data_IF_629398378827
#
_entry.id   IF_629398378827
#
_cell.length_a   1.000
_cell.length_b   1.000
_cell.length_c   1.000
_cell.angle_alpha   90.00
_cell.angle_beta   90.00
_cell.angle_gamma   90.00
#
_symmetry.space_group_name_H-M   'P 1'
#
loop_
_entity.id
_entity.type
_entity.pdbx_description
1 polymer ?
#
# COMPACT_ATOMS: atom_id res chain seq x y z
N UNK A 1 -8.37 19.47 13.11
CA UNK A 1 -9.37 18.79 12.60
C UNK A 1 -8.84 17.89 11.56
N UNK A 2 -8.47 18.31 10.37
CA UNK A 2 -7.63 17.12 9.60
C UNK A 2 -7.04 15.45 10.26
N UNK A 3 -6.34 15.73 10.93
CA UNK A 3 -5.33 15.28 11.49
C UNK A 3 -6.70 13.56 12.15
N UNK A 4 -7.42 14.52 13.09
CA UNK A 4 -8.07 13.47 14.10
C UNK A 4 -9.03 12.64 13.05
N UNK A 5 -10.20 13.51 12.15
CA UNK A 5 -10.99 12.86 11.13
C UNK A 5 -9.86 11.65 10.49
N UNK A 6 -8.73 12.20 10.01
CA UNK A 6 -7.84 10.54 9.24
C UNK A 6 -7.73 9.93 10.06
N UNK A 7 -7.04 9.86 11.72
CA UNK A 7 -7.43 8.67 12.80
C UNK A 7 -8.17 8.12 12.64
N UNK A 8 -9.22 8.65 12.77
CA UNK A 8 -10.84 8.09 12.90
C UNK A 8 -11.04 7.33 11.82
N UNK A 9 -11.13 7.60 10.38
CA UNK A 9 -10.99 6.82 9.42
C UNK A 9 -9.78 5.50 9.27
N UNK A 10 -8.73 5.60 9.82
CA UNK A 10 -7.94 4.47 10.08
C UNK A 10 -8.28 3.58 10.96
N UNK A 11 -8.61 3.86 11.87
CA UNK A 11 -9.03 3.07 13.04
C UNK A 11 -10.08 2.17 12.76
N UNK A 12 -11.72 2.96 11.46
CA UNK A 12 -12.68 2.29 11.31
C UNK A 12 -11.99 0.96 10.17
N UNK A 13 -11.02 1.47 9.56
CA UNK A 13 -10.33 0.63 8.21
C UNK A 13 -9.58 -0.93 8.80
N UNK A 14 -8.53 -0.13 10.04
CA UNK A 14 -8.40 -1.49 10.96
C UNK A 14 -8.97 -2.60 11.32
N UNK A 15 -10.46 -1.69 11.80
CA UNK A 15 -12.10 -2.89 12.30
C UNK A 15 -12.21 -3.64 11.49
N UNK A 16 -12.35 -2.80 10.25
CA UNK A 16 -12.59 -3.57 9.00
C UNK A 16 -11.83 -4.79 8.72
N UNK A 17 -10.46 -4.76 8.25
CA UNK A 17 -9.57 -5.03 8.43
C UNK A 17 -9.72 -6.43 9.30
N UNK A 18 -9.69 -6.35 10.49
CA UNK A 18 -9.36 -7.40 11.27
C UNK A 18 -10.96 -8.12 11.33
N UNK A 19 -11.61 -7.90 10.95
CA UNK A 19 -13.22 -8.53 10.46
C UNK A 19 -13.27 -9.63 9.63
N UNK A 20 -12.65 -8.96 8.42
CA UNK A 20 -12.15 -9.77 6.99
C UNK A 20 -11.10 -10.83 6.90
N UNK A 21 -10.19 -10.69 7.84
CA UNK A 21 -9.38 -11.72 8.26
C UNK A 21 -9.49 -12.96 9.26
N UNK A 22 -10.60 -12.27 10.45
CA UNK A 22 -11.43 -13.66 11.09
C UNK A 22 -11.69 -14.74 10.32
N UNK A 23 -11.47 -15.46 11.17
CA UNK A 23 -12.04 -17.02 10.47
C UNK A 23 -13.74 -17.33 10.45
N UNK A 24 -14.54 -16.17 10.31
CA UNK A 24 -16.08 -16.26 10.47
C UNK A 24 -16.34 -14.90 10.38
N UNK A 25 -16.46 -14.00 9.24
CA UNK A 25 -16.89 -12.47 8.76
C UNK A 25 -18.29 -12.42 9.43
N UNK A 26 -18.02 -11.77 10.51
CA UNK A 26 -19.41 -10.95 11.16
C UNK A 26 -19.78 -9.90 10.09
N UNK A 27 -21.17 -10.46 9.17
CA UNK A 27 -21.37 -9.23 8.40
C UNK A 27 -22.55 -8.27 8.95
N UNK A 28 -22.77 -8.44 9.80
CA UNK A 28 -23.47 -7.19 10.56
C UNK A 28 -22.38 -5.94 10.88
N UNK A 29 -21.53 -6.30 11.94
CA UNK A 29 -20.03 -5.65 12.59
C UNK A 29 -19.92 -4.91 11.47
N UNK A 30 -19.69 -5.67 10.01
CA UNK A 30 -18.99 -5.12 8.99
C UNK A 30 -19.83 -3.82 8.24
N UNK A 31 -21.10 -4.09 8.23
CA UNK A 31 -21.76 -3.14 7.41
C UNK A 31 -22.04 -2.00 8.53
N UNK A 32 -21.63 -1.90 9.57
CA UNK A 32 -21.59 -0.91 11.11
C UNK A 32 -20.34 -0.33 10.65
N UNK A 33 -19.33 -0.76 10.95
CA UNK A 33 -18.55 0.24 10.60
C UNK A 33 -18.52 0.66 8.98
N UNK A 34 -18.70 -0.09 7.85
CA UNK A 34 -18.57 0.20 6.77
C UNK A 34 -19.47 1.68 6.36
N UNK A 35 -20.69 1.41 7.16
CA UNK A 35 -21.79 2.92 7.04
C UNK A 35 -21.30 3.74 7.87
N UNK A 36 -20.60 3.71 9.01
CA UNK A 36 -19.85 5.01 9.57
C UNK A 36 -18.25 5.52 9.14
N UNK A 37 -18.22 5.23 7.70
CA UNK A 37 -17.61 5.53 7.00
C UNK A 37 -17.88 6.95 6.12
N UNK A 38 -19.53 6.04 6.03
CA UNK A 38 -20.37 7.24 4.96
C UNK A 38 -19.87 8.31 3.96
N UNK A 39 -19.43 6.89 2.97
CA UNK A 39 -19.35 7.56 1.50
C UNK A 39 -19.44 6.14 0.82
N UNK A 40 -19.71 6.50 -0.67
CA UNK A 40 -19.99 5.58 -1.99
C UNK A 40 -19.40 4.24 -1.62
N UNK A 41 -18.00 4.58 -1.44
CA UNK A 41 -17.55 2.89 -1.39
C UNK A 41 -17.43 2.23 -0.85
N UNK A 42 -18.12 2.56 0.97
CA UNK A 42 -18.27 1.82 1.87
C UNK A 42 -19.77 1.37 1.45
N UNK A 43 -20.90 1.98 0.79
CA UNK A 43 -21.86 1.68 0.33
C UNK A 43 -22.31 0.53 -0.74
N UNK A 44 -21.55 0.25 -1.92
CA UNK A 44 -21.17 -0.29 -2.71
C UNK A 44 -20.73 -1.57 -2.11
N UNK A 45 -19.08 -1.82 -0.66
CA UNK A 45 -19.18 -2.40 0.10
C UNK A 45 -20.18 -2.66 0.88
N UNK A 46 -21.27 -2.32 1.37
CA UNK A 46 -22.29 -3.19 1.93
C UNK A 46 -23.01 -3.58 1.16
N UNK A 47 -23.22 -3.49 -0.30
CA UNK A 47 -23.99 -4.25 -1.13
C UNK A 47 -23.24 -5.52 -1.23
N UNK A 48 -22.05 -5.54 -0.99
CA UNK A 48 -21.23 -6.76 -1.75
C UNK A 48 -21.73 -7.92 -0.13
N UNK A 49 -21.68 -7.25 0.99
CA UNK A 49 -21.87 -7.98 1.63
C UNK A 49 -23.39 -8.94 2.41
N UNK A 50 -24.64 -7.89 1.72
CA UNK A 50 -25.88 -8.65 1.39
C UNK A 50 -25.90 -9.66 0.35
N UNK A 51 -25.20 -9.21 -0.77
CA UNK A 51 -24.86 -10.59 -2.03
C UNK A 51 -24.10 -11.52 -1.51
N UNK A 52 -22.86 -11.31 -0.41
CA UNK A 52 -22.30 -12.69 0.11
C UNK A 52 -23.19 -13.67 1.04
N UNK A 53 -24.43 -12.65 1.90
CA UNK A 53 -25.18 -13.37 2.73
C UNK A 53 -26.18 -14.26 2.07
N UNK A 54 -26.70 -13.80 0.92
CA UNK A 54 -27.80 -14.09 0.23
C UNK A 54 -28.67 -13.43 0.10
N UNK A 55 -28.40 -12.20 0.84
CA UNK A 55 -30.22 -11.42 1.25
C UNK A 55 -29.70 -10.39 -0.16
N UNK A 56 -30.19 -10.89 -1.27
CA UNK A 56 -30.54 -10.11 -2.23
C UNK A 56 -31.35 -8.97 -2.51
N UNK A 57 -32.14 -8.84 -1.45
CA UNK A 57 -33.39 -7.90 -1.56
C UNK A 57 -32.61 -6.45 -0.66
N UNK A 58 -32.05 -6.86 0.30
CA UNK A 58 -31.61 -5.85 0.96
C UNK A 58 -30.26 -4.99 -0.09
N UNK A 59 -29.81 -6.31 -0.72
CA UNK A 59 -28.66 -5.64 -1.99
C UNK A 59 -29.08 -5.01 -3.08
N UNK A 60 -30.32 -4.89 -3.60
CA UNK A 60 -31.46 -4.41 -4.73
C UNK A 60 -31.56 -3.00 -3.97
N UNK A 61 -32.44 -3.06 -2.95
CA UNK A 61 -32.57 -2.68 -2.39
C UNK A 61 -31.64 -0.98 -2.32
N UNK A 62 -30.42 -1.19 -1.51
CA UNK A 62 -29.39 -0.17 -1.39
C UNK A 62 -28.88 -0.15 -3.15
N UNK A 63 -28.74 -0.78 -3.90
CA UNK A 63 -28.68 -0.20 -5.08
C UNK A 63 -29.21 0.21 -5.97
N UNK A 64 -30.22 0.73 -5.64
CA UNK A 64 -31.76 1.29 -6.42
C UNK A 64 -30.81 2.77 -5.39
N UNK A 65 -30.87 3.18 -4.33
CA UNK A 65 -30.90 4.08 -3.09
C UNK A 65 -29.30 4.96 -3.81
N UNK A 66 -28.17 4.38 -3.75
CA UNK A 66 -27.13 4.85 -4.42
C UNK A 66 -26.93 5.97 -5.16
N UNK A 67 -27.43 5.79 -6.55
CA UNK A 67 -27.77 6.99 -7.28
C UNK A 67 -27.87 8.11 -6.71
N UNK A 68 -29.44 8.45 -5.75
CA UNK A 68 -29.75 9.33 -4.92
C UNK A 68 -29.18 9.94 -4.20
N UNK A 69 -28.71 8.73 -3.35
CA UNK A 69 -27.69 9.49 -2.18
C UNK A 69 -26.54 10.29 -2.58
N UNK A 70 -25.97 10.08 -3.73
CA UNK A 70 -25.04 10.62 -3.54
C UNK A 70 -24.95 11.53 -5.29
N UNK A 71 -26.37 11.92 -5.57
CA UNK A 71 -26.67 12.64 -6.74
C UNK A 71 -25.56 12.65 -7.79
N UNK A 72 -25.69 10.97 -7.98
CA UNK A 72 -24.59 11.06 -9.49
C UNK A 72 -25.07 11.44 -11.19
N UNK A 73 -24.39 12.19 -11.32
CA UNK A 73 -24.45 12.46 -13.12
C UNK A 73 -23.01 12.46 -13.85
N UNK A 74 -23.72 12.55 -15.26
CA UNK A 74 -22.53 12.25 -16.45
C UNK A 74 -22.01 10.64 -16.07
N UNK A 75 -20.57 10.94 -16.05
CA UNK A 75 -19.80 9.48 -16.49
C UNK A 75 -19.93 9.26 -15.14
N UNK A 76 -19.82 9.49 -13.84
CA UNK A 76 -20.15 8.74 -12.47
C UNK A 76 -21.37 8.09 -12.52
N UNK A 77 -22.39 8.33 -12.83
CA UNK A 77 -23.93 7.71 -13.13
C UNK A 77 -23.61 6.74 -14.40
N UNK A 78 -22.78 6.63 -14.92
CA UNK A 78 -22.56 5.64 -16.19
C UNK A 78 -21.82 4.62 -15.47
N UNK A 79 -20.67 5.05 -14.79
CA UNK A 79 -19.82 3.92 -14.10
C UNK A 79 -20.51 3.18 -13.37
N UNK A 80 -21.69 3.78 -12.37
CA UNK A 80 -22.02 3.25 -11.09
C UNK A 80 -23.43 1.95 -11.65
N UNK A 81 -23.97 2.46 -13.07
CA UNK A 81 -24.92 2.08 -13.81
C UNK A 81 -24.19 0.50 -14.56
N UNK A 82 -23.14 0.59 -14.52
CA UNK A 82 -21.86 -0.31 -14.81
C UNK A 82 -21.65 -1.34 -13.92
N UNK A 83 -21.25 -0.81 -12.89
CA UNK A 83 -21.24 -1.32 -11.60
C UNK A 83 -22.29 -2.67 -10.95
N UNK A 84 -23.41 -1.65 -11.10
CA UNK A 84 -24.83 -1.78 -10.57
C UNK A 84 -25.48 -3.43 -11.59
N UNK A 85 -25.66 -3.21 -13.03
CA UNK A 85 -25.79 -3.91 -14.05
C UNK A 85 -25.18 -5.29 -13.80
N UNK A 86 -23.68 -5.01 -13.69
CA UNK A 86 -22.88 -6.18 -13.11
C UNK A 86 -23.03 -6.97 -11.94
N UNK A 87 -23.32 -6.11 -11.16
CA UNK A 87 -23.96 -6.83 -9.71
C UNK A 87 -25.27 -7.48 -9.70
N UNK A 88 -26.25 -6.93 -10.75
CA UNK A 88 -27.15 -7.64 -11.10
C UNK A 88 -26.97 -8.85 -11.18
N UNK A 89 -25.94 -8.78 -12.84
CA UNK A 89 -26.13 -10.19 -12.81
C UNK A 89 -25.40 -11.44 -12.07
N UNK A 90 -24.23 -11.20 -11.21
CA UNK A 90 -23.89 -11.82 -10.23
C UNK A 90 -25.11 -12.18 -9.40
N UNK A 91 -25.85 -11.42 -8.76
CA UNK A 91 -26.84 -11.80 -8.16
C UNK A 91 -28.10 -12.75 -8.33
N UNK A 92 -28.17 -12.93 -10.10
CA UNK A 92 -29.02 -13.53 -11.26
C UNK A 92 -28.29 -14.79 -11.00
N UNK A 93 -26.66 -15.15 -10.80
CA UNK A 93 -26.20 -16.37 -11.02
C UNK A 93 -26.27 -16.69 -9.98
N UNK A 94 -26.06 -16.65 -8.86
CA UNK A 94 -26.05 -16.99 -7.65
C UNK A 94 -27.88 -17.07 -7.09
N UNK A 95 -28.75 -16.93 -7.42
CA UNK A 95 -30.17 -16.90 -7.29
C UNK A 95 -30.27 -18.22 -8.15
N UNK A 96 -29.77 -19.17 -9.05
CA UNK A 96 -29.85 -19.92 -9.86
C UNK A 96 -28.74 -20.99 -9.28
N UNK A 97 -28.46 -20.65 -8.74
CA UNK A 97 -27.02 -21.28 -7.63
C UNK A 97 -26.18 -21.66 -8.62
N UNK A 98 -25.79 -21.05 -9.23
CA UNK A 98 -24.42 -20.59 -10.13
C UNK A 98 -23.32 -19.99 -9.68
N UNK A 99 -22.22 -20.04 -9.99
CA UNK A 99 -21.37 -19.66 -9.85
C UNK A 99 -20.20 -19.07 -10.91
N UNK A 100 -19.13 -17.83 -11.27
CA UNK A 100 -18.03 -17.49 -12.39
C UNK A 100 -17.45 -19.05 -12.92
N UNK A 101 -17.45 -19.92 -12.36
CA UNK A 101 -16.94 -20.99 -13.36
C UNK A 101 -17.89 -21.55 -14.37
N UNK A 102 -19.55 -21.61 -14.32
CA UNK A 102 -20.31 -21.92 -14.83
C UNK A 102 -20.94 -20.99 -15.60
N UNK A 103 -20.54 -19.86 -16.20
CA UNK A 103 -21.07 -18.86 -16.98
C UNK A 103 -21.50 -19.34 -18.42
N UNK A 104 -22.13 -19.07 -19.15
CA UNK A 104 -22.36 -19.76 -20.87
C UNK A 104 -21.64 -18.72 -21.63
N UNK A 105 -21.65 -18.78 -23.17
CA UNK A 105 -20.79 -18.14 -24.08
C UNK A 105 -21.75 -16.36 -24.27
N UNK A 106 -22.78 -16.55 -24.03
CA UNK A 106 -23.30 -14.86 -24.12
C UNK A 106 -22.84 -14.07 -22.32
N UNK A 107 -22.85 -14.54 -21.80
CA UNK A 107 -22.74 -14.18 -20.17
C UNK A 107 -21.00 -13.94 -20.78
N UNK A 108 -20.11 -14.46 -21.17
CA UNK A 108 -19.17 -14.45 -21.11
C UNK A 108 -18.36 -13.57 -22.71
N UNK A 109 -19.57 -13.14 -23.36
CA UNK A 109 -19.38 -12.23 -23.96
C UNK A 109 -19.46 -11.30 -23.68
N UNK A 110 -20.99 -10.73 -22.62
CA UNK A 110 -20.97 -9.76 -21.43
C UNK A 110 -19.96 -9.45 -20.91
N UNK A 111 -19.37 -9.70 -20.41
CA UNK A 111 -18.11 -9.44 -19.49
C UNK A 111 -16.90 -9.45 -20.42
N UNK A 112 -16.92 -9.86 -21.82
CA UNK A 112 -15.85 -9.18 -22.25
C UNK A 112 -16.32 -7.67 -22.62
N UNK A 113 -17.26 -7.74 -23.43
CA UNK A 113 -17.91 -5.96 -23.19
C UNK A 113 -18.07 -5.51 -21.71
N UNK A 114 -17.69 -5.74 -20.89
CA UNK A 114 -17.06 -4.99 -19.99
C UNK A 114 -16.05 -4.77 -19.79
N UNK A 115 -14.94 -5.32 -20.20
CA UNK A 115 -13.72 -5.58 -19.65
C UNK A 115 -12.72 -4.69 -20.76
N UNK A 116 -13.58 -4.53 -22.37
CA UNK A 116 -13.22 -4.15 -22.99
C UNK A 116 -13.66 -2.60 -23.64
N UNK A 117 -14.94 -2.14 -23.34
CA UNK A 117 -15.53 -1.13 -23.41
C UNK A 117 -16.28 -0.26 -22.72
N UNK A 118 -15.87 -0.71 -21.05
CA UNK A 118 -15.98 0.29 -19.73
C UNK A 118 -14.95 0.32 -19.25
N UNK A 119 -15.13 1.30 -18.00
CA UNK A 119 -14.18 2.02 -17.01
C UNK A 119 -14.41 1.32 -15.45
N UNK A 120 -13.79 1.51 -14.40
CA UNK A 120 -14.28 1.96 -13.11
C UNK A 120 -14.48 0.10 -12.67
N UNK A 121 -15.54 0.01 -11.74
CA UNK A 121 -15.68 -1.38 -10.99
C UNK A 121 -15.70 -2.42 -11.74
N UNK A 122 -16.61 -2.50 -12.60
CA UNK A 122 -17.43 -3.35 -13.93
C UNK A 122 -16.16 -3.92 -14.47
N UNK A 123 -15.56 -3.03 -15.70
CA UNK A 123 -14.35 -3.43 -16.33
C UNK A 123 -13.56 -4.40 -15.44
N UNK A 124 -12.41 -4.06 -14.59
CA UNK A 124 -12.12 -4.45 -13.31
C UNK A 124 -12.28 -5.67 -12.95
N UNK A 125 -13.98 -5.92 -12.43
CA UNK A 125 -13.96 -7.26 -12.15
C UNK A 125 -14.47 -7.89 -13.12
N UNK A 126 -15.17 -7.81 -14.38
CA UNK A 126 -15.02 -8.19 -15.29
C UNK A 126 -13.74 -8.79 -15.98
N UNK A 127 -12.43 -8.41 -15.91
CA UNK A 127 -11.45 -8.74 -16.32
C UNK A 127 -10.82 -9.82 -15.41
N UNK A 128 -10.90 -9.30 -13.80
CA UNK A 128 -10.50 -10.53 -13.30
C UNK A 128 -11.01 -12.06 -13.16
N UNK A 129 -12.76 -11.84 -13.12
CA UNK A 129 -13.23 -13.50 -13.81
C UNK A 129 -12.76 -13.90 -15.03
N UNK A 130 -12.64 -13.39 -15.97
CA UNK A 130 -12.39 -13.72 -17.39
C UNK A 130 -11.20 -14.08 -17.06
N UNK A 131 -9.79 -13.40 -16.50
CA UNK A 131 -8.22 -14.04 -16.41
C UNK A 131 -8.74 -15.36 -15.51
N UNK A 132 -9.44 -15.20 -14.15
CA UNK A 132 -9.21 -16.19 -13.28
C UNK A 132 -9.90 -17.72 -13.91
N UNK A 133 -10.81 -17.40 -14.25
CA UNK A 133 -12.27 -19.04 -14.65
C UNK A 133 -12.04 -18.90 -16.16
N UNK A 134 -11.82 -18.11 -17.70
CA UNK A 134 -11.76 -18.40 -18.68
C UNK A 134 -10.59 -18.39 -19.56
N UNK A 135 -9.44 -17.79 -19.13
CA UNK A 135 -8.05 -18.14 -19.60
C UNK A 135 -7.82 -17.02 -20.84
N UNK A 136 -8.57 -15.65 -20.42
CA UNK A 136 -7.90 -14.69 -20.68
C UNK A 136 -6.78 -14.11 -20.13
N UNK A 137 -6.19 -12.99 -20.97
CA UNK A 137 -4.94 -11.86 -20.56
C UNK A 137 -5.43 -10.38 -20.80
N UNK A 138 -5.39 -9.64 -19.37
CA UNK A 138 -5.40 -8.60 -19.95
C UNK A 138 -4.24 -8.00 -18.96
N UNK A 139 -4.46 -6.85 -19.81
CA UNK A 139 -2.89 -5.81 -18.98
C UNK A 139 -3.17 -5.03 -17.90
N UNK A 140 -3.23 -6.32 -16.37
CA UNK A 140 -2.78 -5.34 -15.22
C UNK A 140 -1.53 -3.90 -15.01
N UNK A 141 -1.94 -3.25 -16.28
CA UNK A 141 -0.95 -2.16 -16.55
C UNK A 141 -0.85 -1.50 -15.98
N UNK A 142 0.06 -0.25 -14.72
CA UNK A 142 -0.14 0.49 -14.34
C UNK A 142 -0.14 1.36 -15.26
N UNK A 143 -1.16 2.99 -15.66
CA UNK A 143 -1.45 3.56 -16.61
C UNK A 143 0.25 4.38 -16.70
N UNK A 144 0.89 4.08 -17.40
CA UNK A 144 2.11 4.76 -17.91
C UNK A 144 1.62 6.06 -18.76
N UNK A 145 2.22 7.25 -18.03
CA UNK A 145 2.48 8.18 -18.74
C UNK A 145 1.04 9.14 -18.13
N UNK A 146 -0.10 8.58 -17.84
CA UNK A 146 -0.89 9.70 -17.10
C UNK A 146 -0.72 10.66 -16.04
N UNK A 147 -0.71 11.82 -16.50
CA UNK A 147 -0.11 12.93 -15.73
C UNK A 147 -1.24 13.51 -14.48
N UNK A 148 -2.33 12.90 -14.68
CA UNK A 148 -3.24 12.96 -13.51
C UNK A 148 -2.99 12.19 -12.43
N UNK A 149 -2.21 11.79 -11.82
CA UNK A 149 -1.75 11.30 -10.47
C UNK A 149 -1.91 12.63 -9.91
N UNK A 150 -2.90 13.02 -9.02
CA UNK A 150 -3.72 14.04 -8.27
C UNK A 150 -2.68 13.14 -7.04
N UNK A 151 -2.16 12.34 -6.61
CA UNK A 151 -1.68 12.47 -5.55
C UNK A 151 -0.20 12.78 -5.46
N UNK A 152 0.32 13.67 -5.02
CA UNK A 152 1.42 14.21 -5.12
C UNK A 152 1.74 13.89 -3.32
N UNK A 153 2.04 12.38 -3.10
CA UNK A 153 2.35 12.30 -2.19
C UNK A 153 3.91 12.48 -2.24
N UNK A 154 4.36 13.30 -2.09
CA UNK A 154 5.60 13.16 -2.17
C UNK A 154 6.52 11.96 -1.46
N UNK A 155 6.69 10.81 -2.52
CA UNK A 155 7.22 10.19 -2.55
C UNK A 155 7.95 9.94 -1.03
N UNK A 156 7.91 9.80 0.04
CA UNK A 156 8.25 9.44 1.41
C UNK A 156 9.11 8.43 1.13
N UNK A 157 10.67 8.58 0.33
CA UNK A 157 11.02 7.05 0.59
C UNK A 157 10.74 6.29 1.77
N UNK A 158 9.98 4.87 1.27
CA UNK A 158 10.24 3.97 2.14
C UNK A 158 11.51 3.89 2.17
N UNK A 159 12.00 4.34 3.21
CA UNK A 159 12.73 4.08 4.30
C UNK A 159 11.77 2.92 5.18
N UNK A 160 11.93 1.94 4.91
CA UNK A 160 11.47 1.08 5.86
C UNK A 160 12.75 1.61 7.47
N UNK A 161 12.31 2.14 8.19
CA UNK A 161 12.36 2.59 9.28
C UNK A 161 11.05 2.45 10.10
N UNK A 162 10.97 0.91 10.21
CA UNK A 162 11.01 1.03 12.12
C UNK A 162 12.02 1.86 12.46
N UNK A 163 11.58 2.79 13.08
CA UNK A 163 12.73 3.46 13.73
C UNK A 163 13.14 2.76 14.72
N UNK A 164 14.80 2.10 14.38
CA UNK A 164 15.16 1.50 14.88
C UNK A 164 15.88 2.23 15.90
N UNK A 165 15.71 3.26 16.00
CA UNK A 165 16.85 4.35 16.73
C UNK A 165 18.39 4.29 16.84
N UNK A 166 18.06 3.64 15.59
CA UNK A 166 20.36 3.38 15.01
C UNK A 166 20.04 4.41 14.42
N UNK A 167 20.96 5.47 14.53
CA UNK A 167 21.56 6.45 13.57
C UNK A 167 22.85 6.71 13.55
N UNK A 168 23.39 7.15 12.42
CA UNK A 168 24.75 7.63 11.87
C UNK A 168 24.43 8.34 11.08
N UNK A 169 25.25 10.10 10.74
CA UNK A 169 25.43 10.72 9.71
C UNK A 169 26.89 11.09 10.02
N UNK A 170 27.71 11.25 8.51
CA UNK A 170 29.15 11.90 9.12
C UNK A 170 29.15 13.34 8.30
N UNK A 171 29.77 14.02 8.71
CA UNK A 171 30.07 15.87 8.80
C UNK A 171 31.93 15.87 8.89
N UNK A 172 32.17 16.87 8.17
CA UNK A 172 32.09 17.49 6.82
C UNK A 172 31.52 16.11 5.90
N UNK A 173 30.96 16.53 5.16
CA UNK A 173 31.04 15.14 3.79
C UNK A 173 30.72 15.93 2.60
N UNK A 174 31.94 16.23 2.00
CA UNK A 174 32.84 15.65 1.81
C UNK A 174 33.40 16.40 2.65
N UNK A 175 34.65 15.20 3.24
CA UNK A 175 35.59 15.09 4.21
C UNK A 175 37.02 15.49 3.02
N UNK A 176 37.51 16.83 3.94
CA UNK A 176 39.40 16.88 3.45
C UNK A 176 40.32 16.47 4.40
N UNK A 177 39.82 16.83 5.60
CA UNK A 177 40.85 16.56 6.57
C UNK A 177 40.30 15.42 8.15
N UNK A 178 39.45 15.83 8.30
CA UNK A 178 38.51 15.12 8.86
C UNK A 178 37.11 14.31 8.61
N UNK A 179 36.76 13.39 9.35
CA UNK A 179 34.84 13.40 9.20
C UNK A 179 34.87 12.66 11.02
N UNK A 180 33.57 13.47 11.36
CA UNK A 180 32.77 13.77 12.24
C UNK A 180 31.71 12.36 12.07
N UNK A 181 31.44 11.26 12.82
CA UNK A 181 30.14 10.15 12.60
C UNK A 181 29.33 10.47 13.72
N UNK A 182 27.98 11.34 13.98
CA UNK A 182 27.41 11.34 14.78
C UNK A 182 26.44 10.00 15.12
N UNK A 183 26.40 9.67 16.16
CA UNK A 183 25.92 8.25 15.91
C UNK A 183 24.18 8.22 17.29
N UNK A 184 23.63 7.68 17.37
CA UNK A 184 22.86 7.09 17.84
C UNK A 184 22.66 5.83 17.93
N UNK A 185 22.42 4.69 19.16
CA UNK A 185 22.10 3.69 19.62
C UNK A 185 20.93 3.15 19.71
N UNK A 186 20.33 2.17 19.69
CA UNK A 186 18.93 1.81 20.11
C UNK A 186 19.15 1.34 21.67
N UNK A 187 18.05 1.65 22.36
CA UNK A 187 17.83 1.74 23.32
C UNK A 187 18.06 0.12 24.16
N UNK A 188 18.27 -0.98 23.53
CA UNK A 188 18.37 -2.31 23.77
C UNK A 188 19.84 -2.30 23.13
N UNK A 189 20.36 -1.82 23.03
CA UNK A 189 22.34 -2.20 22.83
C UNK A 189 23.14 -1.22 22.92
N UNK A 190 23.83 -1.66 23.86
CA UNK A 190 25.34 -1.17 24.65
C UNK A 190 26.25 -0.67 23.58
N UNK A 191 26.24 -1.93 22.37
CA UNK A 191 27.87 -1.44 22.05
C UNK A 191 27.45 -1.80 20.35
N UNK A 192 28.13 -0.92 19.77
CA UNK A 192 28.38 -1.13 17.78
C UNK A 192 29.56 -1.13 17.13
N UNK A 193 29.62 -1.48 16.00
CA UNK A 193 30.75 -1.34 15.58
C UNK A 193 30.35 -0.69 14.22
N UNK A 194 31.34 0.68 14.34
CA UNK A 194 31.33 1.38 13.08
C UNK A 194 32.25 1.41 12.12
N UNK A 195 32.16 0.52 10.94
CA UNK A 195 32.93 0.33 9.86
C UNK A 195 33.11 1.14 8.33
N UNK A 196 34.46 1.14 7.92
CA UNK A 196 34.57 2.14 6.67
C UNK A 196 34.97 1.58 5.98
N UNK A 197 34.64 0.87 4.41
CA UNK A 197 34.44 0.43 3.70
C UNK A 197 34.88 1.21 2.08
N UNK A 198 35.78 0.87 1.22
CA UNK A 198 35.75 1.71 -0.22
C UNK A 198 34.58 1.06 -0.96
N UNK A 199 34.64 1.16 -2.02
CA UNK A 199 33.51 0.64 -2.99
C UNK A 199 33.89 -0.84 -3.40
N UNK A 200 34.40 -1.36 -3.08
CA UNK A 200 35.03 -2.83 -3.62
C UNK A 200 35.02 -3.52 -2.33
N UNK A 201 34.47 -3.09 -1.27
CA UNK A 201 34.05 -4.14 -0.21
C UNK A 201 35.50 -3.82 0.98
N UNK A 202 36.68 -3.40 0.54
CA UNK A 202 37.92 -3.60 1.52
C UNK A 202 37.32 -2.62 2.42
N UNK A 203 37.90 -3.23 4.12
CA UNK A 203 37.76 -2.46 5.05
C UNK A 203 39.13 -1.50 5.35
N UNK A 204 38.85 -0.64 5.79
CA UNK A 204 39.75 0.71 5.87
C UNK A 204 40.18 0.89 6.99
N UNK A 205 38.86 0.65 7.97
CA UNK A 205 39.06 1.24 9.61
C UNK A 205 37.70 0.93 10.45
N UNK A 206 37.24 0.38 11.36
CA UNK A 206 36.32 -0.17 12.56
C UNK A 206 36.60 0.83 13.58
N UNK A 207 35.43 1.16 14.20
CA UNK A 207 35.57 1.93 15.40
C UNK A 207 34.31 0.82 16.71
N UNK A 208 35.14 0.41 17.31
CA UNK A 208 34.00 0.39 18.95
C UNK A 208 33.30 1.26 19.55
N UNK A 209 31.86 1.41 19.31
CA UNK A 209 31.04 2.52 20.09
C UNK A 209 30.00 1.82 21.22
N UNK A 210 30.44 2.36 22.13
CA UNK A 210 30.09 1.94 23.48
C UNK A 210 28.91 3.00 24.19
N UNK A 211 29.09 4.42 23.77
CA UNK A 211 28.17 4.93 24.06
C UNK A 211 26.61 4.96 23.52
N UNK A 212 25.55 5.14 24.29
CA UNK A 212 24.41 5.05 23.53
C UNK A 212 24.14 6.23 22.33
N UNK A 213 25.11 7.63 22.58
CA UNK A 213 25.16 8.38 21.42
C UNK A 213 26.17 9.28 21.68
N UNK A 214 26.59 10.15 20.53
CA UNK A 214 27.85 10.23 20.74
C UNK A 214 28.28 10.71 19.27
N UNK A 215 29.80 11.52 19.42
CA UNK A 215 30.62 11.39 18.07
C UNK A 215 32.01 10.70 18.15
N UNK A 216 32.26 10.15 16.75
CA UNK A 216 33.19 9.32 16.80
C UNK A 216 34.23 10.17 15.81
N UNK A 217 35.33 10.90 16.05
CA UNK A 217 35.92 11.44 14.72
C UNK A 217 36.66 10.52 13.87
N UNK A 218 37.27 10.73 12.76
CA UNK A 218 38.34 9.96 12.30
C UNK A 218 39.17 11.25 11.19
N UNK A 219 40.41 10.96 11.65
CA UNK A 219 41.34 11.55 10.94
C UNK A 219 41.63 11.18 9.14
N UNK A 220 41.05 11.59 8.44
CA UNK A 220 41.30 11.09 7.21
C UNK A 220 42.29 11.27 6.01
N UNK A 221 43.27 12.61 6.69
CA UNK A 221 44.65 13.18 5.80
C UNK A 221 45.57 11.95 4.76
N UNK A 222 45.57 11.04 5.36
CA UNK A 222 45.91 9.79 4.93
C UNK A 222 45.31 8.92 4.13
N UNK A 223 44.34 8.97 4.18
CA UNK A 223 43.36 8.44 3.06
C UNK A 223 43.15 8.82 1.81
N UNK A 224 43.30 8.01 0.79
CA UNK A 224 43.13 8.33 -0.82
C UNK A 224 41.74 8.68 -0.78
N UNK A 225 41.56 9.40 -1.78
CA UNK A 225 40.62 10.40 -2.32
C UNK A 225 39.73 9.52 -2.69
N UNK A 226 38.59 9.68 -2.73
CA UNK A 226 37.37 8.30 -3.34
C UNK A 226 36.12 8.66 -2.61
N UNK A 227 35.17 7.79 -3.19
CA UNK A 227 33.93 7.14 -2.40
C UNK A 227 33.87 6.12 -1.31
N UNK A 228 33.48 6.07 -0.29
CA UNK A 228 33.38 5.74 0.66
C UNK A 228 32.14 5.27 1.59
N UNK A 229 31.90 3.82 1.53
CA UNK A 229 30.56 3.63 2.40
C UNK A 229 31.40 3.41 3.97
N UNK A 230 30.05 4.20 4.98
CA UNK A 230 30.55 3.64 6.10
C UNK A 230 29.50 3.11 6.55
N UNK A 231 29.70 2.16 7.53
CA UNK A 231 27.91 1.03 7.98
C UNK A 231 28.44 1.10 9.87
N UNK A 232 27.46 1.65 10.24
CA UNK A 232 27.34 1.25 11.87
C UNK A 232 26.43 -0.73 11.86
N UNK A 233 27.09 -1.32 12.48
CA UNK A 233 25.79 -2.62 13.22
C UNK A 233 25.81 -2.78 14.42
N UNK A 234 24.74 -3.19 14.67
CA UNK A 234 24.49 -3.96 16.02
C UNK A 234 23.86 -5.08 16.04
N UNK A 235 23.96 -6.23 16.53
CA UNK A 235 23.67 -7.18 16.67
C UNK A 235 23.44 -7.27 14.81
N UNK A 236 21.58 -7.43 14.95
CA UNK A 236 20.70 -7.60 13.49
C UNK A 236 20.58 -6.65 12.60
N UNK A 237 20.52 -5.08 13.28
CA UNK A 237 20.79 -3.54 12.49
C UNK A 237 22.05 -3.58 11.75
N UNK A 238 21.66 -2.64 10.87
CA UNK A 238 22.29 -1.91 10.48
C UNK A 238 22.12 -0.93 9.53
N UNK A 239 22.97 0.07 9.70
CA UNK A 239 22.68 1.67 8.66
C UNK A 239 23.87 2.17 7.68
N UNK A 240 23.44 2.58 6.86
CA UNK A 240 25.20 2.81 6.03
C UNK A 240 24.92 4.51 5.39
N UNK A 241 26.15 4.84 5.15
CA UNK A 241 25.63 5.74 4.13
C UNK A 241 26.93 6.34 3.52
N UNK A 242 26.71 7.30 2.50
CA UNK A 242 28.02 7.20 1.59
C UNK A 242 28.69 8.52 2.41
N UNK A 243 30.23 8.23 2.28
CA UNK A 243 31.21 9.23 2.36
C UNK A 243 32.19 9.66 1.14
N UNK A 244 32.70 10.59 0.89
CA UNK A 244 33.34 11.13 -0.29
C UNK A 244 34.33 12.02 0.65
N UNK A 245 35.92 11.76 0.10
CA UNK A 245 37.61 11.99 0.84
C UNK A 245 37.61 13.13 -0.53
N UNK A 246 38.19 13.99 -0.34
CA UNK A 246 38.80 15.44 -1.12
C UNK A 246 40.23 15.63 -0.79
#
# INVERSE_FOLDING_TARGET
MARYNGSKTLAAYDLIRSNLNDSVTDYQYLRIWLDNLNNMNADIQIVSTYVSEGDFASAQSLLDLIQGLYELEGGAMNDYYDYKSFTEMQIMWQQQGRNILQLDSTEVATLVDYADNTNGKAAVAAQGILEFAYGYEYCNCPPVGDSSVWKSYGIVPVTQSYESGLFVEAKPNPAKTWVAFDYKLPVYVSEATLQITNIMGKAIVAFTLKTKQGQKVWDTRKIEKGMYIYTIKTGSVSKSGKLIIE
#
